data_IF_541856510141
#
_entry.id   IF_541856510141
#
_cell.length_a   1.000
_cell.length_b   1.000
_cell.length_c   1.000
_cell.angle_alpha   90.00
_cell.angle_beta   90.00
_cell.angle_gamma   90.00
#
_symmetry.space_group_name_H-M   'P 1'
#
loop_
_entity.id
_entity.type
_entity.pdbx_description
1 polymer ?
#
# COMPACT_ATOMS: atom_id res chain seq x y z
N UNK A 1 15.77 -22.69 2.78
CA UNK A 1 14.41 -22.26 2.69
C UNK A 1 15.02 -20.62 1.91
N UNK A 2 14.90 -20.74 1.11
CA UNK A 2 15.06 -19.20 0.06
C UNK A 2 13.83 -18.39 0.77
N UNK A 3 14.31 -17.19 1.03
CA UNK A 3 13.06 -16.06 1.50
C UNK A 3 12.13 -15.06 -0.23
N UNK A 4 13.08 -15.09 -0.81
CA UNK A 4 12.86 -14.22 -2.24
C UNK A 4 11.97 -14.59 -2.63
N UNK A 5 10.83 -15.87 -2.71
CA UNK A 5 9.36 -15.93 -3.73
C UNK A 5 8.62 -15.45 -2.50
N UNK A 6 8.09 -15.13 -1.08
CA UNK A 6 7.73 -14.64 -0.13
C UNK A 6 7.52 -12.77 0.20
N UNK A 7 9.38 -12.90 -0.07
CA UNK A 7 9.48 -11.29 -0.17
C UNK A 7 8.57 -10.25 -1.34
N UNK A 8 9.28 -11.19 -2.28
CA UNK A 8 8.92 -10.41 -3.92
C UNK A 8 7.32 -10.32 -4.26
N UNK A 9 6.47 -11.01 -3.55
CA UNK A 9 5.05 -10.24 -4.22
C UNK A 9 4.71 -8.95 -3.34
N UNK A 10 5.55 -9.43 -1.61
CA UNK A 10 4.58 -8.01 -1.15
C UNK A 10 5.64 -6.85 -1.33
N UNK A 11 6.88 -6.95 -2.05
CA UNK A 11 7.60 -5.81 -2.59
C UNK A 11 7.03 -5.18 -3.90
N UNK A 12 6.99 -5.82 -4.87
CA UNK A 12 5.92 -5.69 -5.72
C UNK A 12 4.77 -4.84 -5.22
N UNK A 13 4.03 -5.30 -4.69
CA UNK A 13 2.52 -4.97 -3.80
C UNK A 13 2.91 -3.29 -3.46
N UNK A 14 4.16 -3.52 -2.91
CA UNK A 14 4.51 -1.71 -2.14
C UNK A 14 4.60 -0.69 -3.48
N UNK A 15 5.72 -1.27 -3.89
CA UNK A 15 5.64 -0.67 -5.24
C UNK A 15 4.54 -0.33 -6.05
N UNK A 16 3.83 -1.12 -6.96
CA UNK A 16 2.44 -0.58 -6.69
C UNK A 16 1.65 -0.04 -6.57
N UNK A 17 1.35 0.00 -5.11
CA UNK A 17 0.88 1.20 -4.01
C UNK A 17 1.50 2.47 -4.47
N UNK A 18 3.28 2.86 -3.81
CA UNK A 18 3.10 4.19 -4.59
C UNK A 18 3.25 4.71 -5.75
N UNK A 19 3.01 3.56 -7.03
CA UNK A 19 3.01 4.11 -8.36
C UNK A 19 1.54 4.66 -8.27
N UNK A 20 0.50 3.83 -7.87
CA UNK A 20 -1.19 4.34 -7.79
C UNK A 20 -1.16 5.50 -6.86
N UNK A 21 -0.36 5.91 -5.87
CA UNK A 21 0.13 6.71 -5.31
C UNK A 21 0.03 7.82 -5.83
N UNK A 22 1.24 7.64 -6.22
CA UNK A 22 1.84 8.99 -7.29
C UNK A 22 0.70 9.56 -8.89
N UNK A 23 0.25 8.46 -9.17
CA UNK A 23 -1.04 8.60 -10.22
C UNK A 23 -2.49 9.49 -9.63
N UNK A 24 -2.80 9.07 -8.32
CA UNK A 24 -3.73 9.59 -7.93
C UNK A 24 -3.10 11.15 -7.25
N UNK A 25 -2.25 11.11 -7.12
CA UNK A 25 -1.79 12.88 -6.94
C UNK A 25 -2.27 13.75 -7.79
N UNK A 26 -1.07 12.93 -9.27
CA UNK A 26 -1.82 13.66 -10.75
C UNK A 26 -3.09 13.42 -10.79
N UNK A 27 -3.93 13.05 -11.25
CA UNK A 27 -5.26 13.13 -10.83
C UNK A 27 -6.16 14.07 -9.94
N UNK A 28 -5.69 14.14 -8.88
CA UNK A 28 -6.58 15.38 -8.06
C UNK A 28 -5.93 16.49 -8.66
N UNK A 29 -4.40 16.73 -8.82
CA UNK A 29 -4.06 17.71 -9.52
C UNK A 29 -4.88 18.61 -10.55
N UNK A 30 -4.76 17.56 -11.55
CA UNK A 30 -5.67 17.86 -12.91
C UNK A 30 -6.88 18.11 -12.12
N UNK A 31 -8.00 17.59 -11.91
CA UNK A 31 -9.05 17.50 -11.16
C UNK A 31 -9.42 19.24 -10.73
N UNK A 32 -8.36 19.79 -9.65
CA UNK A 32 -8.64 20.85 -9.45
C UNK A 32 -8.38 22.02 -10.19
N UNK A 33 -7.30 21.49 -10.85
CA UNK A 33 -7.13 22.68 -12.49
C UNK A 33 -8.39 22.45 -13.18
N UNK A 34 -8.77 21.89 -14.09
CA UNK A 34 -9.72 21.86 -15.24
C UNK A 34 -10.97 21.89 -14.75
N UNK A 35 -11.58 21.75 -13.47
CA UNK A 35 -12.91 21.98 -13.00
C UNK A 35 -12.79 22.89 -11.45
N UNK A 36 -12.84 23.86 -11.52
CA UNK A 36 -13.04 24.77 -10.25
C UNK A 36 -13.99 25.02 -9.87
N UNK A 37 -15.50 24.56 -11.24
CA UNK A 37 -16.41 25.07 -10.41
C UNK A 37 -17.62 23.97 -9.71
N UNK A 38 -16.34 22.88 -9.90
CA UNK A 38 -17.63 21.62 -9.61
C UNK A 38 -18.09 21.76 -7.94
N UNK A 39 -19.13 20.98 -7.94
CA UNK A 39 -19.87 20.81 -6.94
C UNK A 39 -18.74 19.96 -5.29
N UNK A 40 -19.05 21.12 -4.35
CA UNK A 40 -18.34 20.99 -3.02
C UNK A 40 -17.99 19.92 -2.59
N UNK A 41 -19.28 18.56 -2.83
CA UNK A 41 -19.25 16.84 -2.17
C UNK A 41 -18.19 16.26 -3.46
N UNK A 42 -18.21 16.80 -4.78
CA UNK A 42 -17.25 15.82 -5.15
C UNK A 42 -15.53 15.90 -5.13
N UNK A 43 -15.39 17.38 -4.42
CA UNK A 43 -14.03 18.28 -4.29
C UNK A 43 -14.05 17.05 -2.37
N UNK A 44 -14.95 17.59 -2.02
CA UNK A 44 -14.66 16.42 -0.41
C UNK A 44 -14.41 15.42 -0.56
N UNK A 45 -15.05 14.35 -1.62
CA UNK A 45 -14.82 12.91 -1.70
C UNK A 45 -13.02 12.81 -2.38
N UNK A 46 -13.13 13.58 -3.44
CA UNK A 46 -11.27 13.79 -4.01
C UNK A 46 -10.68 14.11 -2.86
N UNK A 47 -10.51 14.72 -1.93
CA UNK A 47 -9.83 15.37 -0.54
C UNK A 47 -9.81 14.14 0.02
N UNK A 48 -10.57 13.52 0.78
CA UNK A 48 -11.34 12.35 2.17
C UNK A 48 -10.25 11.17 1.29
N UNK A 49 -10.38 11.00 -0.22
CA UNK A 49 -9.74 9.92 -0.35
C UNK A 49 -8.01 10.58 -0.53
N UNK A 50 -7.55 11.23 -0.67
CA UNK A 50 -6.57 11.85 -1.04
C UNK A 50 -5.74 11.27 0.49
N UNK A 51 -6.68 11.58 1.70
CA UNK A 51 -6.08 12.00 3.01
C UNK A 51 -5.83 10.47 3.18
N UNK A 52 -7.15 9.71 3.39
CA UNK A 52 -7.19 7.74 3.58
C UNK A 52 -6.04 6.85 2.89
N UNK A 53 -5.28 7.61 1.51
CA UNK A 53 -4.20 7.11 0.72
C UNK A 53 -3.21 7.44 1.14
N UNK A 54 -2.92 8.74 1.90
CA UNK A 54 -1.50 9.10 2.31
C UNK A 54 -1.68 8.37 3.65
N UNK A 55 -2.66 8.32 4.67
CA UNK A 55 -2.42 7.78 5.63
C UNK A 55 -2.20 6.35 5.48
N UNK A 56 -2.65 5.74 4.82
CA UNK A 56 -2.37 4.13 3.91
C UNK A 56 -0.73 4.04 3.75
N UNK A 57 -0.54 4.75 2.57
CA UNK A 57 1.13 4.98 2.38
C UNK A 57 2.09 5.34 3.01
N UNK A 58 1.69 6.21 4.00
CA UNK A 58 2.59 6.05 5.51
C UNK A 58 2.59 4.77 6.26
N UNK A 59 1.61 3.93 6.54
CA UNK A 59 1.57 2.84 7.33
C UNK A 59 2.21 1.48 6.29
N UNK A 60 1.95 1.52 5.51
CA UNK A 60 2.36 0.95 4.51
C UNK A 60 4.29 1.03 4.19
N UNK A 61 4.81 2.25 3.92
CA UNK A 61 5.55 2.35 3.87
C UNK A 61 6.91 2.28 5.49
N UNK A 62 6.21 2.24 6.80
CA UNK A 62 6.35 1.81 7.73
C UNK A 62 7.07 0.45 7.68
N UNK A 63 6.05 -0.11 7.35
CA UNK A 63 5.61 -1.81 7.54
C UNK A 63 7.25 -2.11 6.58
N UNK A 64 7.11 -1.72 5.73
CA UNK A 64 8.27 -1.99 4.65
C UNK A 64 9.63 -1.82 5.45
N UNK A 65 9.77 -0.47 5.49
CA UNK A 65 11.01 -0.04 6.24
C UNK A 65 11.09 -0.92 7.46
N UNK A 66 10.41 -1.60 7.90
CA UNK A 66 10.70 -2.45 9.39
C UNK A 66 10.81 -4.36 9.14
N UNK A 67 10.10 -4.32 7.94
CA UNK A 67 10.59 -5.90 7.60
C UNK A 67 10.98 -5.75 6.48
N UNK A 68 11.77 -4.80 5.28
CA UNK A 68 13.22 -4.69 4.68
C UNK A 68 14.18 -4.17 5.09
N UNK A 69 14.19 -3.06 6.27
CA UNK A 69 15.08 -2.53 6.44
C UNK A 69 15.39 -2.54 8.09
N UNK A 70 14.72 -3.03 8.80
CA UNK A 70 15.42 -4.05 10.11
C UNK A 70 15.18 -5.04 10.03
N UNK A 71 14.87 -6.10 9.47
CA UNK A 71 14.14 -7.75 8.96
C UNK A 71 14.82 -8.24 8.19
N UNK A 72 15.90 -7.40 7.43
CA UNK A 72 16.56 -8.35 6.42
C UNK A 72 17.99 -9.59 6.68
N UNK A 73 17.19 -10.62 6.40
CA UNK A 73 18.07 -11.75 7.23
C UNK A 73 17.32 -12.35 8.73
N UNK A 74 16.17 -11.82 9.52
CA UNK A 74 15.25 -11.96 10.24
C UNK A 74 14.16 -13.27 9.86
N UNK A 75 14.44 -14.30 9.75
CA UNK A 75 13.30 -15.07 9.41
C UNK A 75 11.71 -15.45 10.03
N UNK A 76 11.94 -14.83 10.96
CA UNK A 76 10.15 -14.82 12.15
C UNK A 76 9.41 -13.76 11.74
N UNK A 77 9.89 -12.74 11.48
CA UNK A 77 8.75 -11.42 11.24
C UNK A 77 8.55 -11.66 9.78
N UNK A 78 9.20 -11.98 8.51
CA UNK A 78 8.27 -12.61 7.48
C UNK A 78 7.70 -13.42 7.56
N UNK A 79 7.76 -14.63 8.08
CA UNK A 79 7.05 -15.66 8.94
C UNK A 79 5.79 -15.46 9.23
N UNK A 80 5.96 -14.28 10.38
CA UNK A 80 4.85 -14.05 11.40
C UNK A 80 3.72 -13.04 9.89
N UNK A 81 4.08 -12.50 9.38
CA UNK A 81 3.07 -11.55 7.84
C UNK A 81 2.35 -12.45 7.09
N UNK A 82 3.31 -13.57 6.58
CA UNK A 82 3.19 -14.90 5.88
C UNK A 82 1.86 -15.46 6.33
N UNK A 83 2.14 -15.82 7.53
CA UNK A 83 1.09 -16.49 8.14
C UNK A 83 0.18 -15.78 8.40
N UNK A 84 -0.30 -14.56 8.64
CA UNK A 84 -0.95 -13.89 9.16
C UNK A 84 -2.21 -13.75 7.64
N UNK A 85 -1.21 -13.19 6.85
CA UNK A 85 -1.61 -13.74 5.30
C UNK A 85 -2.61 -15.00 4.42
N UNK A 86 -2.07 -15.85 4.98
CA UNK A 86 -2.39 -17.37 4.72
C UNK A 86 -3.49 -17.36 5.75
N UNK A 87 -3.84 -16.88 7.03
CA UNK A 87 -5.08 -17.24 7.93
C UNK A 87 -5.72 -16.33 7.21
N UNK A 88 -5.93 -15.21 6.73
CA UNK A 88 -6.69 -14.49 6.15
C UNK A 88 -7.31 -14.80 4.54
N UNK A 89 -6.59 -15.78 4.09
CA UNK A 89 -7.01 -16.42 2.64
C UNK A 89 -7.88 -17.66 3.09
N UNK A 90 -8.09 -18.01 4.13
CA UNK A 90 -8.87 -19.40 4.25
C UNK A 90 -7.85 -20.53 4.33
N UNK A 91 -8.33 -21.35 4.89
CA UNK A 91 -7.30 -22.79 4.63
C UNK A 91 -7.51 -22.85 3.08
N UNK A 92 -6.36 -23.00 2.12
CA UNK A 92 -6.51 -24.06 1.34
C UNK A 92 -6.19 -25.77 1.55
N UNK A 93 -7.20 -25.92 1.42
CA UNK A 93 -7.77 -27.39 1.51
C UNK A 93 -6.33 -28.47 0.61
N UNK A 94 -5.20 -29.33 0.47
CA UNK A 94 -4.63 -30.00 -0.13
C UNK A 94 -4.57 -30.22 -1.38
#
# INVERSE_FOLDING_TARGET
MSVAPLTLPMFIGTVVNWALFGTLLVQTYIYFGVFPKDPRLSKLVVVAVLVLEVVETMANSRDVICIFGAGWGNMYVVGLVAFQISALMGPRSP
#
